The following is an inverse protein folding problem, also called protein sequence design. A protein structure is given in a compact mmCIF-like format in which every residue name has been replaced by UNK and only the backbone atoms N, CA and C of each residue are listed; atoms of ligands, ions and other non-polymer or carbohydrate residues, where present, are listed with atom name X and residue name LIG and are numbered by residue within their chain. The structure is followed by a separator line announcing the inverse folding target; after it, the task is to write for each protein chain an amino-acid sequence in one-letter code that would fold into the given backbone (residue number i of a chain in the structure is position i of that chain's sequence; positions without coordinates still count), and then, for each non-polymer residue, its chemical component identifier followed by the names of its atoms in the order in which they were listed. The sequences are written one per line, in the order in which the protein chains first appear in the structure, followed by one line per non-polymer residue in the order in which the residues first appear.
data_IF_420768107096
#
_entry.id   IF_420768107096
#
_cell.length_a   1.000
_cell.length_b   1.000
_cell.length_c   1.000
_cell.angle_alpha   90.00
_cell.angle_beta   90.00
_cell.angle_gamma   90.00
#
_symmetry.space_group_name_H-M   'P 1'
#
loop_
_entity.id
_entity.type
_entity.pdbx_description
1 polymer ?
#
# COMPACT_ATOMS: atom_id res chain seq x y z
N UNK A 1 -28.96 -16.73 9.18
CA UNK A 1 -28.61 -18.16 8.59
C UNK A 1 -28.26 -17.39 6.95
N UNK A 2 -27.33 -16.29 7.49
CA UNK A 2 -27.12 -15.37 6.25
C UNK A 2 -24.83 -15.33 6.89
N UNK A 3 -24.90 -15.76 8.19
CA UNK A 3 -23.21 -15.43 8.39
C UNK A 3 -22.35 -16.57 8.16
N UNK A 4 -22.84 -17.84 7.27
CA UNK A 4 -21.94 -18.92 7.14
C UNK A 4 -21.20 -18.79 5.65
N UNK A 5 -21.79 -17.92 4.71
CA UNK A 5 -21.24 -17.95 3.18
C UNK A 5 -20.35 -17.07 3.13
N UNK A 6 -19.90 -15.90 3.41
CA UNK A 6 -18.66 -15.12 3.95
C UNK A 6 -17.26 -16.02 4.01
N UNK A 7 -17.52 -16.67 5.35
CA UNK A 7 -16.25 -16.74 5.95
C UNK A 7 -15.99 -18.52 5.09
N UNK A 8 -16.52 -18.75 4.47
CA UNK A 8 -16.16 -19.97 3.78
C UNK A 8 -15.65 -19.94 2.08
N UNK A 9 -15.74 -18.21 1.54
CA UNK A 9 -14.96 -17.99 0.25
C UNK A 9 -13.28 -17.81 0.27
N UNK A 10 -13.08 -17.71 1.39
CA UNK A 10 -11.74 -17.26 2.20
C UNK A 10 -10.62 -18.60 2.70
N UNK A 11 -11.46 -19.57 2.20
CA UNK A 11 -10.47 -20.73 2.29
C UNK A 11 -10.00 -21.74 1.71
N UNK A 12 -9.38 -21.45 0.81
CA UNK A 12 -8.57 -21.69 -0.61
C UNK A 12 -7.38 -21.47 -1.03
N UNK A 13 -6.31 -20.65 -0.08
CA UNK A 13 -5.30 -20.21 0.06
C UNK A 13 -4.49 -20.48 1.03
N UNK A 14 -4.58 -21.62 2.19
CA UNK A 14 -4.26 -21.98 3.38
C UNK A 14 -3.08 -22.28 3.17
N UNK A 15 -1.94 -21.55 3.95
CA UNK A 15 -0.93 -21.54 4.65
C UNK A 15 0.47 -20.11 4.30
N UNK A 16 0.50 -19.61 5.40
CA UNK A 16 1.30 -18.60 4.97
C UNK A 16 0.78 -17.28 5.55
N UNK A 17 -0.28 -16.45 6.88
CA UNK A 17 -0.60 -15.75 7.18
C UNK A 17 -0.52 -15.81 8.65
N UNK A 18 -0.14 -14.70 9.74
CA UNK A 18 0.16 -14.93 11.12
C UNK A 18 -1.63 -14.85 11.48
N UNK A 19 -1.77 -15.82 12.50
CA UNK A 19 -3.26 -15.45 13.04
C UNK A 19 -3.15 -13.72 13.51
N UNK A 20 -4.40 -13.18 13.87
CA UNK A 20 -5.14 -12.16 14.36
C UNK A 20 -3.67 -11.79 16.02
N UNK A 21 -3.96 -13.05 16.27
CA UNK A 21 -3.00 -12.80 17.81
C UNK A 21 -1.49 -12.95 17.86
N UNK A 22 -0.79 -13.76 16.86
CA UNK A 22 0.83 -13.76 16.28
C UNK A 22 0.48 -12.47 16.08
N UNK A 23 -0.02 -11.42 14.78
CA UNK A 23 0.10 -10.46 14.69
C UNK A 23 0.24 -9.27 15.18
N UNK A 24 -0.38 -8.98 16.23
CA UNK A 24 -0.65 -8.29 17.63
C UNK A 24 0.59 -8.14 18.33
N UNK A 25 0.98 -10.02 18.80
CA UNK A 25 1.77 -10.35 19.44
C UNK A 25 3.38 -9.62 18.79
N UNK A 26 3.38 -9.77 17.76
CA UNK A 26 5.11 -9.17 16.80
C UNK A 26 4.81 -7.95 16.37
N UNK A 27 3.70 -6.89 16.10
CA UNK A 27 3.66 -5.86 16.35
C UNK A 27 3.70 -5.14 17.43
N UNK A 28 3.41 -5.76 18.76
CA UNK A 28 4.20 -5.08 20.00
C UNK A 28 5.41 -5.42 20.25
N UNK A 29 5.91 -6.76 19.85
CA UNK A 29 7.58 -6.88 19.54
C UNK A 29 8.24 -5.60 18.90
N UNK A 30 7.95 -5.23 17.82
CA UNK A 30 8.55 -3.86 17.06
C UNK A 30 8.21 -3.15 17.28
N UNK A 31 6.90 -2.38 17.63
CA UNK A 31 6.81 -1.53 18.83
C UNK A 31 7.57 -0.99 19.99
N UNK A 32 7.75 -2.04 20.42
CA UNK A 32 8.82 -2.49 21.71
C UNK A 32 10.46 -1.81 21.31
N UNK A 33 11.08 -2.81 20.42
CA UNK A 33 12.40 -2.93 19.75
C UNK A 33 12.17 -1.20 19.38
N UNK A 34 11.28 -0.80 18.34
CA UNK A 34 11.61 0.62 17.72
C UNK A 34 11.72 1.38 18.76
N UNK A 35 10.91 1.34 19.98
CA UNK A 35 10.99 2.56 21.45
C UNK A 35 12.48 2.26 21.91
N UNK A 36 13.12 1.31 22.40
CA UNK A 36 14.65 1.35 23.01
C UNK A 36 15.29 2.37 22.00
N UNK A 37 15.39 2.03 20.62
CA UNK A 37 16.02 3.25 19.79
C UNK A 37 15.71 4.54 20.24
N UNK A 38 17.29 5.49 20.82
CA UNK A 38 16.92 7.13 20.66
C UNK A 38 17.19 7.38 19.07
N UNK A 39 16.02 7.69 18.69
CA UNK A 39 15.70 8.03 16.94
C UNK A 39 16.31 9.70 17.21
N UNK A 40 16.51 10.27 18.15
CA UNK A 40 17.08 11.62 18.16
C UNK A 40 18.48 11.93 17.68
N UNK A 41 19.54 10.58 18.03
CA UNK A 41 20.55 10.79 17.52
C UNK A 41 21.18 9.54 16.57
N UNK A 42 19.95 9.35 16.44
CA UNK A 42 19.74 8.68 14.34
C UNK A 42 20.41 8.95 13.33
N UNK A 43 22.19 9.02 13.00
CA UNK A 43 22.39 9.77 12.30
C UNK A 43 21.74 9.00 10.91
N UNK A 44 21.66 9.43 9.58
CA UNK A 44 20.87 8.60 8.41
C UNK A 44 22.35 9.42 7.45
N UNK A 45 22.80 8.09 7.11
CA UNK A 45 24.05 8.24 6.01
C UNK A 45 23.20 8.26 4.69
N UNK A 46 24.34 9.07 3.78
CA UNK A 46 24.07 8.29 1.94
C UNK A 46 23.55 7.29 1.62
N UNK A 47 24.19 6.43 2.66
CA UNK A 47 23.68 4.53 2.60
C UNK A 47 22.52 4.03 2.50
N UNK A 48 22.51 4.68 3.81
CA UNK A 48 20.92 4.63 4.45
C UNK A 48 20.14 4.80 3.48
N UNK A 49 19.97 6.14 2.86
CA UNK A 49 19.02 6.58 1.78
C UNK A 49 18.84 5.73 0.45
N UNK A 50 19.55 5.07 -0.08
CA UNK A 50 19.45 3.73 -1.20
C UNK A 50 18.37 3.47 -1.10
N UNK A 51 17.29 3.18 -2.04
CA UNK A 51 16.15 2.19 -1.90
C UNK A 51 16.58 1.29 -3.15
N UNK A 52 16.39 0.00 -2.64
CA UNK A 52 16.76 -1.33 -3.81
C UNK A 52 15.86 -0.95 -5.19
N UNK A 53 14.72 -0.93 -4.63
CA UNK A 53 13.52 -0.91 -5.72
C UNK A 53 13.66 0.62 -6.67
N UNK A 54 13.89 1.73 -6.29
CA UNK A 54 14.27 2.68 -6.57
C UNK A 54 15.08 3.37 -7.04
N UNK A 55 15.88 2.71 -8.09
CA UNK A 55 17.56 3.33 -8.41
C UNK A 55 17.38 3.98 -9.84
N UNK A 56 17.00 5.26 -10.02
CA UNK A 56 17.50 5.91 -10.71
C UNK A 56 18.26 6.05 -12.17
N UNK A 57 19.01 5.58 -11.70
CA UNK A 57 20.74 4.55 -12.89
C UNK A 57 20.37 3.30 -13.46
N UNK A 58 19.38 2.60 -12.53
CA UNK A 58 18.84 1.30 -13.27
C UNK A 58 17.50 1.48 -13.47
N UNK A 59 16.73 2.28 -14.30
CA UNK A 59 14.93 2.32 -14.73
C UNK A 59 14.61 1.05 -15.06
N UNK A 60 13.55 0.66 -14.60
CA UNK A 60 12.73 -0.68 -14.54
C UNK A 60 11.37 -0.53 -15.73
N UNK A 61 11.76 -0.94 -16.93
CA UNK A 61 10.39 -0.56 -17.04
C UNK A 61 9.11 -1.67 -17.24
N UNK A 62 8.11 -1.10 -17.07
CA UNK A 62 6.72 -2.17 -16.12
C UNK A 62 6.15 -2.95 -17.36
N UNK A 63 6.04 -3.93 -17.87
CA UNK A 63 4.97 -4.24 -19.15
C UNK A 63 3.92 -4.75 -18.25
N UNK A 64 3.14 -4.70 -19.66
CA UNK A 64 1.81 -5.09 -19.88
C UNK A 64 1.13 -6.73 -18.95
N UNK A 65 1.91 -7.33 -18.92
CA UNK A 65 2.37 -8.60 -18.32
C UNK A 65 1.79 -8.86 -17.00
N UNK A 66 2.93 -7.58 -16.29
CA UNK A 66 3.07 -7.87 -14.39
C UNK A 66 2.00 -7.09 -14.57
N UNK A 67 1.03 -6.17 -14.67
CA UNK A 67 -0.11 -5.29 -14.90
C UNK A 67 -1.16 -6.13 -14.67
N UNK A 68 -1.37 -7.55 -15.41
CA UNK A 68 -2.22 -8.52 -15.61
C UNK A 68 -2.14 -9.46 -14.54
N UNK A 69 -0.75 -9.78 -14.98
CA UNK A 69 -0.84 -10.46 -12.86
C UNK A 69 -1.05 -9.71 -11.95
N UNK A 70 -0.63 -8.41 -11.90
CA UNK A 70 -1.18 -7.75 -10.40
C UNK A 70 -3.01 -7.98 -10.63
N UNK A 71 -3.52 -8.09 -11.65
CA UNK A 71 -4.94 -7.79 -11.51
C UNK A 71 -5.34 -8.83 -11.21
N UNK A 72 -4.87 -10.38 -11.68
CA UNK A 72 -5.34 -11.38 -10.97
C UNK A 72 -4.73 -11.71 -9.59
N UNK A 73 -3.65 -11.19 -9.32
CA UNK A 73 -3.60 -11.44 -7.11
C UNK A 73 -4.23 -10.96 -6.79
N UNK A 74 -5.00 -9.55 -7.09
CA UNK A 74 -5.33 -8.74 -6.01
C UNK A 74 -7.04 -8.92 -6.35
N UNK A 75 -7.51 -9.84 -6.94
CA UNK A 75 -8.68 -9.76 -7.41
C UNK A 75 -9.71 -10.12 -5.95
N UNK A 76 -9.23 -10.83 -5.65
CA UNK A 76 -10.71 -11.20 -4.41
C UNK A 76 -9.91 -10.60 -2.76
N UNK A 77 -9.23 -9.38 -2.68
CA UNK A 77 -8.72 -9.02 -2.15
C UNK A 77 -8.86 -6.86 -2.06
N UNK A 78 -9.07 -6.93 -3.33
CA UNK A 78 -9.46 -5.32 -3.96
C UNK A 78 -10.44 -5.18 -4.89
N UNK A 79 -11.69 -4.55 -4.24
CA UNK A 79 -13.02 -4.88 -5.56
C UNK A 79 -12.86 -3.85 -6.55
N UNK A 80 -13.27 -4.40 -7.31
CA UNK A 80 -13.60 -3.67 -9.23
C UNK A 80 -14.88 -2.60 -8.65
N UNK A 81 -14.32 -1.30 -8.58
CA UNK A 81 -14.70 -0.18 -8.65
C UNK A 81 -15.90 0.26 -9.17
N UNK A 82 -16.80 0.70 -9.56
CA UNK A 82 -18.09 1.53 -10.33
C UNK A 82 -17.20 2.24 -11.30
N UNK A 83 -17.04 2.01 -13.08
CA UNK A 83 -16.94 3.31 -13.67
C UNK A 83 -18.31 3.67 -14.25
N UNK A 84 -18.63 4.63 -13.72
CA UNK A 84 -19.89 5.07 -13.97
C UNK A 84 -20.12 6.52 -15.10
N UNK A 85 -21.38 6.51 -15.90
CA UNK A 85 -21.48 7.51 -16.65
C UNK A 85 -21.75 8.99 -15.85
N UNK A 86 -21.40 10.03 -15.84
CA UNK A 86 -21.59 11.45 -15.17
C UNK A 86 -22.46 12.25 -15.95
N UNK A 87 -23.37 12.74 -14.64
CA UNK A 87 -24.82 13.38 -15.39
C UNK A 87 -24.00 14.91 -16.26
N UNK A 88 -22.59 14.97 -15.77
CA UNK A 88 -22.19 16.44 -16.13
C UNK A 88 -21.71 15.85 -18.02
N UNK A 89 -22.33 14.47 -18.57
CA UNK A 89 -21.27 14.25 -20.12
C UNK A 89 -22.46 15.37 -20.93
N UNK A 90 -24.06 15.24 -20.60
CA UNK A 90 -24.42 15.85 -21.62
C UNK A 90 -24.12 18.08 -21.11
N UNK A 91 -23.40 18.46 -20.42
CA UNK A 91 -22.88 19.67 -20.56
C UNK A 91 -21.74 19.59 -20.97
N UNK A 92 -20.70 19.20 -20.96
CA UNK A 92 -19.83 19.13 -21.66
C UNK A 92 -19.75 18.54 -23.34
N UNK A 93 -21.17 18.10 -23.47
CA UNK A 93 -21.06 17.32 -24.92
C UNK A 93 -20.52 16.10 -25.34
N UNK A 94 -19.81 15.38 -24.05
CA UNK A 94 -19.09 14.23 -24.06
C UNK A 94 -19.17 13.80 -23.05
N UNK A 95 -19.14 11.70 -23.72
CA UNK A 95 -19.66 11.02 -22.87
C UNK A 95 -18.99 10.80 -21.66
N UNK A 96 -18.28 11.15 -20.24
CA UNK A 96 -18.29 11.52 -19.16
C UNK A 96 -17.55 10.21 -18.32
N UNK A 97 -16.62 9.65 -17.79
CA UNK A 97 -17.32 8.14 -17.14
C UNK A 97 -16.32 9.05 -15.71
N UNK A 98 -16.67 8.21 -14.23
CA UNK A 98 -16.06 8.05 -13.08
C UNK A 98 -15.92 6.89 -12.85
N UNK A 99 -14.04 6.77 -12.52
CA UNK A 99 -13.77 5.68 -12.08
C UNK A 99 -13.55 5.44 -10.39
N UNK A 100 -14.89 5.11 -9.74
CA UNK A 100 -14.83 5.11 -8.59
C UNK A 100 -13.73 4.94 -7.07
N UNK A 101 -12.34 5.23 -7.07
CA UNK A 101 -11.36 4.65 -6.41
C UNK A 101 -11.65 4.87 -4.97
N UNK A 102 -12.36 5.96 -4.65
CA UNK A 102 -12.97 6.67 -3.40
C UNK A 102 -13.65 5.74 -2.53
N UNK A 103 -14.32 4.76 -3.42
CA UNK A 103 -15.30 4.07 -2.92
C UNK A 103 -14.52 2.41 -2.35
N UNK A 104 -13.31 2.37 -2.77
CA UNK A 104 -12.63 1.13 -1.58
C UNK A 104 -12.59 1.48 -0.40
N UNK A 105 -12.05 0.67 0.67
CA UNK A 105 -12.36 0.65 1.95
C UNK A 105 -11.17 1.87 2.36
N UNK A 106 -10.07 2.03 2.14
CA UNK A 106 -8.94 2.94 2.66
C UNK A 106 -9.15 4.52 1.92
N UNK A 107 -10.55 4.52 0.99
CA UNK A 107 -10.69 5.75 -0.04
C UNK A 107 -9.86 5.86 -0.46
N UNK A 108 -8.85 5.48 -1.90
CA UNK A 108 -8.34 5.58 -2.62
C UNK A 108 -7.89 4.10 -3.62
N UNK A 109 -7.65 4.36 -4.51
CA UNK A 109 -6.53 3.25 -5.66
C UNK A 109 -5.33 2.85 -4.89
N UNK A 110 -4.76 3.34 -3.73
CA UNK A 110 -3.50 2.53 -3.43
C UNK A 110 -3.25 1.40 -2.87
N UNK A 111 -4.63 0.96 -2.67
CA UNK A 111 -4.76 -0.30 -2.25
C UNK A 111 -4.60 -1.49 -3.18
N UNK A 112 -4.75 -1.21 -4.52
CA UNK A 112 -3.95 -2.14 -5.37
C UNK A 112 -2.69 -2.48 -5.93
N UNK A 113 -1.94 -1.05 -5.56
CA UNK A 113 -0.12 -1.55 -5.17
C UNK A 113 0.05 -2.05 -4.26
N UNK A 114 -0.93 -1.39 -3.19
CA UNK A 114 -0.28 -1.99 -1.64
C UNK A 114 -0.42 -3.74 -1.77
N UNK A 115 -1.78 -4.05 -1.80
CA UNK A 115 -2.08 -5.46 -1.71
C UNK A 115 -0.89 -6.72 -2.71
N UNK A 116 -0.85 -5.67 -4.13
CA UNK A 116 -0.38 -6.95 -5.00
C UNK A 116 1.61 -6.79 -4.53
N UNK A 117 2.26 -6.00 -4.09
CA UNK A 117 3.39 -5.77 -3.43
C UNK A 117 3.60 -6.45 -2.52
N UNK A 118 2.41 -6.26 -1.30
CA UNK A 118 2.43 -7.54 -0.02
C UNK A 118 2.34 -8.79 -0.39
N UNK A 119 1.65 -9.14 -1.43
CA UNK A 119 1.61 -10.53 -2.16
C UNK A 119 2.47 -11.03 -2.24
N UNK A 120 3.67 -10.12 -3.22
CA UNK A 120 4.60 -10.87 -3.93
C UNK A 120 5.73 -11.21 -2.85
N UNK A 121 5.92 -10.81 -1.74
CA UNK A 121 6.89 -10.67 -0.69
C UNK A 121 7.07 -11.85 -0.06
N UNK A 122 8.27 -12.40 -0.28
CA UNK A 122 8.77 -14.08 0.26
C UNK A 122 8.22 -14.43 1.70
N UNK A 123 8.08 -15.10 2.22
CA UNK A 123 7.62 -15.54 3.10
C UNK A 123 7.85 -15.22 4.46
N UNK A 124 9.53 -14.98 4.28
CA UNK A 124 10.22 -14.49 5.42
C UNK A 124 9.89 -13.33 5.51
N UNK A 125 10.15 -12.44 4.40
CA UNK A 125 9.76 -10.78 4.75
C UNK A 125 8.31 -10.77 5.06
N UNK A 126 7.50 -11.37 4.69
CA UNK A 126 6.10 -11.44 5.16
C UNK A 126 6.08 -11.65 7.17
N UNK A 127 7.13 -12.71 7.18
CA UNK A 127 6.94 -12.48 8.76
C UNK A 127 7.40 -11.86 9.38
N UNK A 128 9.29 -10.84 9.14
CA UNK A 128 9.56 -10.27 9.05
C UNK A 128 8.55 -9.03 9.76
N UNK A 129 8.32 -8.15 8.28
CA UNK A 129 7.19 -7.20 8.45
C UNK A 129 7.50 -6.25 7.18
N UNK A 130 6.50 -4.93 7.01
CA UNK A 130 7.08 -3.82 6.25
C UNK A 130 6.98 -2.62 6.66
N UNK A 131 7.56 -1.48 5.92
CA UNK A 131 8.04 -0.42 6.55
C UNK A 131 7.74 0.85 5.73
N UNK A 132 6.96 1.20 5.78
CA UNK A 132 6.55 2.56 4.52
C UNK A 132 6.86 3.91 4.89
N UNK A 133 7.40 4.86 4.19
CA UNK A 133 7.12 6.41 5.06
C UNK A 133 6.08 7.09 4.23
N UNK A 134 4.87 7.61 5.08
CA UNK A 134 3.94 8.29 4.27
C UNK A 134 2.41 8.85 5.25
N UNK A 135 2.57 10.16 4.94
CA UNK A 135 1.03 11.05 5.48
C UNK A 135 -0.11 10.54 5.07
N UNK A 136 0.15 9.96 4.08
CA UNK A 136 -1.10 9.74 3.33
C UNK A 136 -1.74 8.21 2.78
N UNK A 137 -2.58 8.15 1.64
CA UNK A 137 -3.10 6.94 1.41
C UNK A 137 -2.36 6.13 1.08
N UNK A 138 -0.81 5.76 0.52
CA UNK A 138 -0.08 4.67 0.64
C UNK A 138 -0.47 3.90 2.38
N UNK A 139 -0.13 4.89 3.25
CA UNK A 139 0.31 4.30 4.43
C UNK A 139 -1.17 3.69 5.04
N UNK A 140 -2.33 4.17 4.34
CA UNK A 140 -3.73 3.46 5.04
C UNK A 140 -3.68 2.23 4.19
N UNK A 141 -3.58 2.40 2.65
CA UNK A 141 -3.58 0.86 1.90
C UNK A 141 -2.48 0.08 2.55
N UNK A 142 -1.49 0.10 2.72
CA UNK A 142 -0.44 -0.72 3.69
C UNK A 142 -0.84 -1.37 4.86
N UNK A 143 -1.31 -0.55 5.74
CA UNK A 143 -1.82 -1.17 6.97
C UNK A 143 -2.60 -1.90 7.08
N UNK A 144 -3.75 -1.39 6.13
CA UNK A 144 -5.24 -2.13 5.84
C UNK A 144 -4.78 -3.50 4.90
N UNK A 145 -3.83 -3.66 4.15
CA UNK A 145 -3.68 -4.72 4.17
C UNK A 145 -3.21 -5.64 4.27
N UNK A 146 -2.25 -4.91 5.15
CA UNK A 146 -0.87 -5.78 6.40
C UNK A 146 -1.95 -6.34 6.87
N UNK A 147 -2.35 -5.90 7.67
CA UNK A 147 -3.55 -6.53 8.36
C UNK A 147 -3.86 -7.77 8.29
N UNK A 148 -4.94 -7.72 6.77
CA UNK A 148 -5.70 -8.40 6.33
C UNK A 148 -4.64 -9.79 5.78
N UNK A 149 -3.71 -9.51 5.65
CA UNK A 149 -2.70 -10.73 4.74
C UNK A 149 -1.70 -11.04 6.29
N UNK A 150 -1.73 -11.02 7.56
CA UNK A 150 -0.92 -10.97 8.54
C UNK A 150 0.22 -10.64 8.73
N UNK A 151 0.72 -9.27 8.14
CA UNK A 151 1.93 -8.99 7.98
C UNK A 151 1.83 -7.97 8.85
N UNK A 152 2.93 -8.07 9.58
CA UNK A 152 3.59 -6.55 10.52
C UNK A 152 3.96 -5.27 9.73
N UNK A 153 2.82 -4.26 9.75
CA UNK A 153 3.55 -2.97 8.97
C UNK A 153 4.12 -1.62 10.33
N UNK A 154 4.79 -1.30 9.77
CA UNK A 154 5.57 -0.12 10.32
C UNK A 154 5.11 1.29 9.00
N UNK A 155 4.64 2.16 10.14
CA UNK A 155 4.72 3.66 9.29
C UNK A 155 5.20 4.79 9.91
N UNK A 156 6.13 5.74 9.31
CA UNK A 156 6.67 6.53 9.57
C UNK A 156 6.22 7.75 9.16
N UNK A 157 5.48 8.98 9.58
CA UNK A 157 4.78 10.08 9.26
C UNK A 157 5.83 11.10 9.56
N UNK A 158 5.58 12.29 9.12
CA UNK A 158 6.60 13.58 9.70
C UNK A 158 5.58 14.22 10.57
N UNK A 159 5.79 15.18 11.67
CA UNK A 159 5.34 15.69 13.19
C UNK A 159 3.84 16.24 12.85
N UNK A 160 3.91 16.87 11.03
CA UNK A 160 2.62 17.63 10.72
C UNK A 160 1.49 16.35 9.85
N UNK A 161 1.59 15.50 10.02
CA UNK A 161 0.68 14.09 9.25
C UNK A 161 -0.81 14.20 10.44
N UNK A 162 -1.42 14.46 9.28
CA UNK A 162 -3.14 14.47 9.64
C UNK A 162 -3.36 13.47 10.97
N UNK A 163 -4.33 13.84 11.79
CA UNK A 163 -4.05 13.07 13.31
C UNK A 163 -5.01 12.15 12.90
N UNK A 164 -6.05 12.22 12.38
CA UNK A 164 -6.95 11.30 11.13
C UNK A 164 -6.40 9.78 10.49
N UNK A 165 -5.07 10.53 9.97
CA UNK A 165 -4.50 9.20 9.48
C UNK A 165 -3.60 8.36 10.31
N UNK A 166 -3.04 8.58 11.27
CA UNK A 166 -2.32 8.52 12.19
C UNK A 166 -3.15 7.15 12.60
N UNK A 167 -4.41 7.80 13.24
CA UNK A 167 -5.19 6.59 14.00
C UNK A 167 -5.99 5.80 13.42
N UNK A 168 -6.14 6.22 11.80
CA UNK A 168 -6.43 5.06 11.03
C UNK A 168 -5.59 4.20 10.84
N UNK A 169 -4.15 4.02 10.89
CA UNK A 169 -3.07 3.37 10.52
C UNK A 169 -3.06 2.56 12.40
N UNK A 170 -3.35 3.32 13.07
CA UNK A 170 -3.76 2.59 14.48
C UNK A 170 -4.49 1.59 14.82
N UNK A 171 -5.65 1.90 14.34
CA UNK A 171 -6.66 1.16 14.42
C UNK A 171 -6.56 -0.04 13.11
N UNK A 172 -5.73 -0.53 12.25
CA UNK A 172 -5.18 -1.19 11.56
C UNK A 172 -4.03 -2.21 12.13
N UNK A 173 -4.06 -1.67 13.78
CA UNK A 173 -2.83 -2.49 14.78
C UNK A 173 -1.36 -1.91 13.88
N UNK A 174 -1.19 -1.24 13.07
CA UNK A 174 0.50 -0.76 12.78
C UNK A 174 1.20 -0.16 13.84
N UNK A 175 2.40 -0.36 13.86
CA UNK A 175 3.39 0.63 14.85
C UNK A 175 2.97 2.17 13.66
N UNK A 176 2.80 2.81 14.38
CA UNK A 176 3.04 4.01 13.59
C UNK A 176 3.89 5.36 14.58
N UNK A 177 5.34 5.45 13.82
CA UNK A 177 6.22 6.37 14.21
C UNK A 177 6.03 7.77 13.82
N UNK A 178 6.00 8.68 14.31
CA UNK A 178 5.73 10.41 14.21
C UNK A 178 7.38 11.17 14.56
N UNK A 179 8.04 11.07 13.23
CA UNK A 179 9.18 11.30 13.26
C UNK A 179 9.53 11.90 12.15
N UNK A 180 10.82 13.40 11.79
CA UNK A 180 10.65 14.17 10.65
C UNK A 180 10.07 15.26 10.55
N UNK A 181 10.66 15.87 10.15
CA UNK A 181 10.06 17.66 10.11
C UNK A 181 8.96 17.69 8.15
N UNK A 182 8.93 17.09 7.36
CA UNK A 182 9.27 16.54 6.55
C UNK A 182 8.82 15.01 5.58
N UNK A 183 8.98 14.71 4.02
CA UNK A 183 8.18 13.45 4.26
C UNK A 183 9.32 12.72 4.05
N UNK A 184 10.62 13.83 3.29
CA UNK A 184 12.09 13.10 3.14
C UNK A 184 12.78 12.55 4.44
N UNK A 185 12.74 13.33 5.37
CA UNK A 185 13.33 13.04 6.70
C UNK A 185 12.50 11.68 7.04
N UNK A 186 11.40 11.47 7.03
CA UNK A 186 10.22 10.30 7.53
C UNK A 186 11.01 8.96 6.41
N UNK A 187 11.15 9.38 5.46
CA UNK A 187 11.60 8.20 4.44
C UNK A 187 13.40 7.58 4.70
N UNK A 188 14.06 9.00 5.48
CA UNK A 188 15.27 8.22 5.85
C UNK A 188 15.16 7.61 7.03
N UNK A 189 14.69 7.85 7.85
CA UNK A 189 14.26 7.10 9.22
C UNK A 189 13.83 6.14 8.72
N UNK A 190 12.50 5.46 7.86
CA UNK A 190 11.83 4.36 7.59
C UNK A 190 12.91 3.86 6.93
N UNK A 191 13.99 3.96 5.97
CA UNK A 191 15.07 2.82 5.27
C UNK A 191 16.44 2.89 6.50
N UNK A 192 16.49 3.61 7.09
CA UNK A 192 17.23 2.88 8.38
C UNK A 192 17.05 2.17 9.09
N UNK A 193 15.44 2.24 9.44
CA UNK A 193 14.79 1.25 10.23
C UNK A 193 14.89 -0.10 9.79
N UNK A 194 14.40 0.00 8.09
CA UNK A 194 14.00 -1.15 7.22
C UNK A 194 15.25 -1.74 7.68
N UNK A 195 17.08 -1.35 7.19
CA UNK A 195 17.83 -2.43 7.48
C UNK A 195 18.05 -2.41 9.23
N UNK A 196 18.03 -2.33 9.45
CA UNK A 196 18.24 -2.59 11.05
C UNK A 196 17.21 -3.18 11.71
N UNK A 197 16.46 -3.94 11.46
CA UNK A 197 15.04 -4.65 11.34
C UNK A 197 15.03 -5.67 10.58
N UNK A 198 15.58 -5.62 9.34
CA UNK A 198 15.20 -6.28 7.92
C UNK A 198 13.77 -6.28 7.46
N UNK A 199 12.76 -5.58 7.51
CA UNK A 199 11.95 -4.76 7.65
C UNK A 199 11.82 -4.44 5.70
N UNK A 200 11.14 -4.94 5.21
CA UNK A 200 10.90 -4.74 3.46
C UNK A 200 10.48 -2.87 3.42
N UNK A 201 11.35 -1.91 2.92
CA UNK A 201 10.81 -0.83 2.97
C UNK A 201 9.83 -0.89 1.59
N UNK A 202 8.61 -0.12 1.81
CA UNK A 202 7.65 -0.04 0.45
C UNK A 202 7.46 1.31 -0.02
N UNK A 203 7.99 1.42 -1.06
CA UNK A 203 7.78 2.97 -1.62
C UNK A 203 6.55 3.35 -2.00
N UNK A 204 5.77 4.30 -2.14
CA UNK A 204 4.12 4.31 -2.22
C UNK A 204 3.89 4.82 -3.67
N UNK A 205 5.14 5.10 -4.66
CA UNK A 205 4.98 5.17 -6.33
C UNK A 205 5.67 5.40 -6.54
N UNK A 206 7.52 5.40 -6.46
CA UNK A 206 8.34 4.14 -7.23
C UNK A 206 8.88 3.09 -6.98
N UNK A 207 8.04 1.97 -7.41
CA UNK A 207 8.16 0.75 -7.10
C UNK A 207 7.49 -0.37 -8.10
N UNK A 208 7.98 -1.10 -8.73
CA UNK A 208 7.65 -1.91 -9.96
C UNK A 208 5.82 -2.71 -9.36
N UNK A 209 6.15 -3.38 -8.33
CA UNK A 209 5.12 -3.92 -7.80
C UNK A 209 3.57 -3.06 -7.47
N UNK A 210 4.10 -2.01 -6.97
CA UNK A 210 3.16 -0.55 -6.40
C UNK A 210 2.06 -0.31 -8.21
N UNK A 211 3.11 0.00 -8.44
CA UNK A 211 2.73 0.55 -10.30
C UNK A 211 2.19 -0.20 -10.70
N UNK A 212 2.49 -1.53 -11.33
CA UNK A 212 1.65 -2.65 -11.46
C UNK A 212 0.37 -2.98 -10.73
N UNK A 213 0.18 -3.12 -9.66
CA UNK A 213 -1.24 -3.19 -8.79
C UNK A 213 -2.28 -1.72 -9.20
N UNK A 214 -1.69 -0.50 -9.07
CA UNK A 214 -2.30 0.41 -9.65
C UNK A 214 -2.77 0.43 -11.10
N UNK A 215 -1.83 0.04 -12.06
CA UNK A 215 -2.25 -0.41 -13.52
C UNK A 215 -3.58 -1.18 -13.77
N UNK A 216 -3.46 -2.21 -12.66
CA UNK A 216 -4.96 -2.51 -12.68
C UNK A 216 -6.35 -1.86 -12.76
N UNK A 217 -6.33 -0.78 -12.31
CA UNK A 217 -7.11 -0.05 -12.38
C UNK A 217 -7.65 0.25 -14.01
N UNK A 218 -6.77 0.07 -15.09
CA UNK A 218 -6.71 0.73 -16.41
C UNK A 218 -7.53 -0.25 -16.84
N UNK A 219 -7.25 -1.85 -16.88
CA UNK A 219 -7.96 -3.01 -17.03
C UNK A 219 -9.42 -3.11 -16.75
N UNK A 220 -9.53 -2.38 -15.88
CA UNK A 220 -10.91 -2.59 -15.34
C UNK A 220 -11.52 -1.40 -16.00
N UNK A 221 -11.13 -0.12 -16.19
CA UNK A 221 -11.42 0.80 -16.63
C UNK A 221 -12.02 0.16 -18.59
N UNK A 222 -11.32 -0.37 -18.65
CA UNK A 222 -11.23 -0.75 -20.51
C UNK A 222 -12.18 -1.64 -20.64
N UNK A 223 -12.40 -2.78 -18.91
CA UNK A 223 -13.79 -3.62 -19.66
C UNK A 223 -14.46 -3.15 -19.47
N UNK A 224 -15.05 -1.79 -18.51
CA UNK A 224 -16.41 -1.30 -17.97
C UNK A 224 -16.37 -0.48 -19.39
N UNK A 225 -15.92 0.59 -19.97
CA UNK A 225 -16.22 1.18 -21.06
C UNK A 225 -15.05 0.55 -22.54
N UNK A 226 -15.46 0.00 -22.70
CA UNK A 226 -14.42 -0.49 -24.09
C UNK A 226 -14.20 0.35 -24.65
N UNK A 227 -14.85 1.18 -25.45
CA UNK A 227 -14.91 2.10 -26.67
C UNK A 227 -14.39 3.57 -26.07
N UNK A 228 -13.56 3.82 -24.36
CA UNK A 228 -13.18 4.36 -23.97
C UNK A 228 -11.81 5.48 -25.64
N UNK A 229 -12.38 7.20 -25.54
CA UNK A 229 -11.37 7.05 -26.31
C UNK A 229 -9.74 7.64 -25.26
N UNK A 230 -9.97 8.55 -24.21
CA UNK A 230 -8.77 8.94 -23.15
C UNK A 230 -9.72 8.64 -22.17
N UNK A 231 -8.80 8.57 -21.04
CA UNK A 231 -8.31 8.06 -19.67
C UNK A 231 -7.45 9.26 -19.11
N UNK A 232 -7.93 10.34 -18.07
CA UNK A 232 -7.48 11.56 -17.54
C UNK A 232 -6.81 10.70 -16.27
N UNK A 233 -5.82 10.77 -15.98
CA UNK A 233 -4.99 10.21 -14.52
C UNK A 233 -4.35 11.20 -13.88
N UNK A 234 -4.92 11.65 -12.54
CA UNK A 234 -4.50 12.95 -12.22
C UNK A 234 -2.39 11.92 -11.31
N UNK A 235 -1.40 13.22 -11.55
CA UNK A 235 -0.18 12.83 -11.15
C UNK A 235 0.37 13.60 -9.70
N UNK A 236 0.83 13.16 -9.02
CA UNK A 236 1.80 13.58 -8.21
C UNK A 236 3.33 13.37 -8.20
N UNK A 237 3.77 14.06 -7.59
CA UNK A 237 5.07 13.68 -7.01
C UNK A 237 5.43 13.27 -5.57
#
# INVERSE_FOLDING_TARGET
MSETRDTKRMTMLDERFLSDTDLQQRQQELENEIKNIDLSTLEITAEDMIDEWCNPDEPRVLRFEEIAAAAYRIKFGVEKTPCTSSHMSKIVGMDLYFKKEFLLPTGSFKERGARNTLMTLPPEEKARGVIAASAGNHALAICYHGRQLGIPVVVVMPRHAPIMKVNNCKSFGAVVIIRGMNLNESKGIALKLSKLYGLRYINGFDHPHILAGQGSLGLEVLDQVPDVDAILVPTGI
#
